data_IF_418112470046
#
_entry.id   IF_418112470046
#
_cell.length_a   1.000
_cell.length_b   1.000
_cell.length_c   1.000
_cell.angle_alpha   90.00
_cell.angle_beta   90.00
_cell.angle_gamma   90.00
#
_symmetry.space_group_name_H-M   'P 1'
#
loop_
_entity.id
_entity.type
_entity.pdbx_description
1 polymer ?
#
# COMPACT_ATOMS: atom_id res chain seq x y z
N UNK A 1 -2.53 -65.32 -10.57
CA UNK A 1 -3.27 -64.74 -9.70
C UNK A 1 -3.14 -65.33 -8.43
N UNK A 2 -3.28 -63.88 -7.68
CA UNK A 2 -3.04 -63.76 -6.27
C UNK A 2 -2.02 -62.86 -5.80
N UNK A 3 -1.90 -61.68 -6.14
CA UNK A 3 -2.12 -61.05 -4.73
C UNK A 3 -1.89 -61.15 -3.61
N UNK A 4 -0.67 -60.21 -2.68
CA UNK A 4 -0.90 -58.99 -2.03
C UNK A 4 0.29 -58.35 -2.11
N UNK A 5 0.69 -57.07 -2.67
CA UNK A 5 1.66 -56.08 -2.55
C UNK A 5 1.44 -55.27 -0.81
N UNK A 6 2.08 -55.44 0.06
CA UNK A 6 1.86 -54.49 1.33
C UNK A 6 3.07 -53.71 1.52
N UNK A 7 2.37 -52.18 1.77
CA UNK A 7 2.46 -51.03 2.30
C UNK A 7 3.62 -51.05 3.52
N UNK A 8 4.59 -50.47 3.07
CA UNK A 8 5.10 -49.90 4.49
C UNK A 8 5.40 -48.49 4.62
N UNK A 9 4.84 -48.05 5.90
CA UNK A 9 5.03 -46.42 6.14
C UNK A 9 6.03 -46.36 6.45
N UNK A 10 6.77 -45.59 6.73
CA UNK A 10 8.34 -44.40 7.04
C UNK A 10 7.81 -43.62 8.22
N UNK A 11 7.66 -44.22 8.77
CA UNK A 11 7.29 -42.83 9.91
C UNK A 11 8.96 -42.07 11.17
N UNK A 12 9.45 -41.33 11.29
CA UNK A 12 10.35 -40.46 11.55
C UNK A 12 11.20 -41.06 12.90
N UNK A 13 12.69 -40.67 13.20
CA UNK A 13 13.40 -40.83 14.31
C UNK A 13 14.33 -39.60 14.58
N UNK A 14 13.72 -38.67 15.51
CA UNK A 14 14.20 -38.24 16.40
C UNK A 14 16.06 -38.08 16.60
N UNK A 15 16.28 -37.10 17.38
CA UNK A 15 16.58 -36.10 18.29
C UNK A 15 18.37 -36.73 18.63
N UNK A 16 19.37 -36.28 18.73
CA UNK A 16 20.42 -36.62 19.18
C UNK A 16 21.01 -35.60 20.21
N UNK A 17 20.42 -35.72 21.94
CA UNK A 17 21.60 -34.88 22.76
C UNK A 17 22.70 -35.71 23.48
N UNK A 18 23.63 -34.83 23.17
CA UNK A 18 24.94 -35.45 23.98
C UNK A 18 25.27 -34.45 25.17
N UNK A 19 25.83 -34.38 25.84
CA UNK A 19 26.43 -34.16 27.50
C UNK A 19 27.54 -34.31 27.56
N UNK A 20 28.33 -32.93 27.80
CA UNK A 20 29.83 -32.20 28.36
C UNK A 20 30.95 -33.29 28.41
N UNK A 21 32.61 -33.07 28.31
CA UNK A 21 33.31 -32.57 29.43
C UNK A 21 34.39 -31.93 28.50
N UNK A 22 34.71 -30.42 29.05
CA UNK A 22 36.54 -30.06 29.06
C UNK A 22 37.21 -30.14 28.62
N UNK A 23 37.77 -28.59 28.03
CA UNK A 23 39.06 -28.07 27.97
C UNK A 23 40.17 -28.33 26.72
N UNK A 24 40.60 -27.56 26.17
CA UNK A 24 41.77 -26.69 25.87
C UNK A 24 41.38 -24.98 25.00
N UNK A 25 42.20 -23.75 25.76
CA UNK A 25 42.36 -22.52 25.38
C UNK A 25 41.81 -21.45 24.17
N UNK A 26 41.30 -20.41 24.20
CA UNK A 26 40.70 -19.97 23.92
C UNK A 26 41.20 -19.19 22.63
N UNK A 27 40.79 -19.15 21.34
CA UNK A 27 40.80 -18.15 20.00
C UNK A 27 39.53 -17.58 19.59
N UNK A 28 39.42 -16.28 19.82
CA UNK A 28 38.37 -15.98 18.87
C UNK A 28 37.18 -16.38 18.06
N UNK A 29 35.78 -17.16 19.13
CA UNK A 29 34.11 -17.55 18.22
C UNK A 29 33.79 -15.97 18.34
N UNK A 30 33.95 -15.18 17.15
CA UNK A 30 33.52 -14.12 16.57
C UNK A 30 31.94 -15.08 16.47
N UNK A 31 31.20 -14.64 17.35
CA UNK A 31 29.85 -15.05 17.47
C UNK A 31 29.62 -14.27 16.15
N UNK A 32 29.44 -15.07 15.32
CA UNK A 32 28.31 -14.81 13.34
C UNK A 32 27.15 -14.73 14.74
N UNK A 33 26.53 -13.29 14.66
CA UNK A 33 24.68 -12.89 15.04
C UNK A 33 24.42 -13.58 13.94
N UNK A 34 23.50 -14.47 13.67
CA UNK A 34 22.47 -15.08 12.80
C UNK A 34 22.16 -13.60 12.51
N UNK A 35 22.23 -13.00 11.24
CA UNK A 35 21.65 -11.84 11.16
C UNK A 35 20.29 -11.90 10.52
N UNK A 36 18.97 -11.81 11.44
CA UNK A 36 17.54 -12.20 11.44
C UNK A 36 17.25 -10.70 10.03
N UNK A 37 17.21 -11.08 9.75
CA UNK A 37 16.56 -10.08 8.24
C UNK A 37 14.91 -9.84 8.68
N UNK A 38 14.61 -8.88 8.31
CA UNK A 38 13.34 -8.39 9.01
C UNK A 38 12.47 -8.24 7.43
N UNK A 39 11.23 -8.12 8.18
CA UNK A 39 10.33 -8.11 6.92
C UNK A 39 9.64 -6.60 7.57
N UNK A 40 10.11 -5.78 6.44
CA UNK A 40 9.42 -4.31 7.01
C UNK A 40 7.91 -4.17 5.86
N UNK A 41 6.99 -3.69 6.28
CA UNK A 41 5.42 -3.15 5.88
C UNK A 41 4.81 -2.19 6.18
N UNK A 42 4.10 -1.55 5.09
CA UNK A 42 2.97 -0.34 5.29
C UNK A 42 2.84 -0.69 6.86
N UNK A 43 2.38 0.77 7.33
CA UNK A 43 2.03 0.93 8.78
C UNK A 43 0.68 0.60 8.36
N UNK A 44 -0.27 0.00 9.25
CA UNK A 44 -1.74 -0.05 8.60
C UNK A 44 -2.94 1.09 8.49
N UNK A 45 -3.44 1.11 7.21
CA UNK A 45 -4.18 2.14 6.49
C UNK A 45 -5.04 2.73 7.74
N UNK A 46 -5.66 2.45 8.90
CA UNK A 46 -6.06 3.19 9.90
C UNK A 46 -7.88 2.86 9.44
N UNK A 47 -8.03 1.97 8.58
CA UNK A 47 -9.38 2.24 7.86
C UNK A 47 -9.90 0.58 6.79
N UNK A 48 -10.81 0.59 7.38
CA UNK A 48 -10.81 -1.13 6.45
C UNK A 48 -12.03 -0.75 5.40
N UNK A 49 -11.79 -1.50 4.24
CA UNK A 49 -11.85 -1.17 3.22
C UNK A 49 -13.76 -1.72 3.01
N UNK A 50 -13.86 -2.89 3.81
CA UNK A 50 -15.23 -3.20 3.99
C UNK A 50 -16.48 -2.47 5.12
N UNK A 51 -16.01 -1.54 5.75
CA UNK A 51 -16.52 -0.97 7.07
C UNK A 51 -16.25 0.45 7.01
N UNK A 52 -15.85 1.13 5.70
CA UNK A 52 -15.73 2.68 6.00
C UNK A 52 -16.92 3.23 6.19
N UNK A 53 -16.66 4.57 7.20
CA UNK A 53 -17.36 5.18 8.01
C UNK A 53 -17.27 6.89 7.96
N UNK A 54 -16.22 6.78 8.67
CA UNK A 54 -15.83 8.04 9.16
C UNK A 54 -14.06 8.64 8.62
N UNK A 55 -14.05 8.57 7.64
CA UNK A 55 -12.61 8.84 6.86
C UNK A 55 -12.52 9.08 5.44
N UNK A 56 -11.01 9.84 4.81
CA UNK A 56 -11.20 10.27 3.44
C UNK A 56 -10.40 8.39 2.86
N UNK A 57 -10.32 8.41 1.87
CA UNK A 57 -9.87 6.77 1.45
C UNK A 57 -9.47 7.51 -0.14
N UNK A 58 -8.19 6.76 -0.48
CA UNK A 58 -7.51 7.27 -2.20
C UNK A 58 -8.68 6.17 -2.55
N UNK A 59 -8.98 6.26 -3.88
CA UNK A 59 -9.72 5.50 -4.59
C UNK A 59 -10.00 5.70 -5.99
N UNK A 60 -10.10 4.82 -6.72
CA UNK A 60 -10.11 4.27 -8.09
C UNK A 60 -11.66 3.69 -8.79
N UNK A 61 -11.85 4.42 -9.33
CA UNK A 61 -13.86 3.85 -10.38
C UNK A 61 -13.78 4.74 -11.68
N UNK A 62 -14.03 3.86 -12.34
CA UNK A 62 -15.25 5.27 -13.29
C UNK A 62 -16.45 5.28 -13.15
N UNK A 63 -16.88 6.19 -14.21
CA UNK A 63 -18.34 6.75 -14.50
C UNK A 63 -19.34 5.45 -14.58
N UNK A 64 -19.04 4.39 -14.96
CA UNK A 64 -20.02 2.89 -14.93
C UNK A 64 -20.04 2.48 -13.67
N UNK A 65 -18.78 2.73 -12.54
CA UNK A 65 -19.26 2.24 -10.91
C UNK A 65 -20.27 2.86 -10.10
N UNK A 66 -21.06 3.96 -10.85
CA UNK A 66 -21.82 4.56 -10.52
C UNK A 66 -23.14 4.34 -10.77
N UNK A 67 -24.16 3.49 -9.41
CA UNK A 67 -25.60 3.46 -9.43
C UNK A 67 -26.09 4.27 -8.95
N UNK A 68 -26.48 5.17 -10.14
CA UNK A 68 -27.32 6.46 -9.97
C UNK A 68 -29.03 6.29 -9.74
N UNK A 69 -29.29 4.91 -10.04
CA UNK A 69 -30.71 4.88 -9.44
C UNK A 69 -30.68 4.34 -7.92
N UNK A 70 -29.62 3.58 -7.79
CA UNK A 70 -30.16 3.11 -6.26
C UNK A 70 -28.87 3.76 -5.34
N UNK A 71 -27.93 5.19 -6.37
CA UNK A 71 -27.94 6.45 -5.28
C UNK A 71 -26.88 5.55 -4.46
N UNK A 72 -25.85 4.58 -5.56
CA UNK A 72 -24.29 4.09 -4.73
C UNK A 72 -23.27 4.44 -5.63
N UNK A 73 -21.74 4.49 -5.32
CA UNK A 73 -20.88 4.31 -5.97
C UNK A 73 -20.16 2.97 -5.16
N UNK A 74 -19.65 2.01 -6.31
CA UNK A 74 -18.74 1.09 -6.46
C UNK A 74 -17.50 1.78 -6.38
N UNK A 75 -16.29 1.46 -5.45
CA UNK A 75 -14.70 2.25 -5.48
C UNK A 75 -14.08 0.47 -5.23
N UNK A 76 -12.59 0.95 -5.67
CA UNK A 76 -11.85 0.57 -5.36
C UNK A 76 -10.90 1.34 -4.51
N UNK A 77 -10.32 0.73 -3.03
CA UNK A 77 -9.56 1.54 -2.22
C UNK A 77 -8.85 1.58 -1.89
N UNK A 78 -7.64 2.11 -1.85
CA UNK A 78 -6.46 1.95 -1.23
C UNK A 78 -5.50 2.84 -0.11
N UNK A 79 -4.38 2.36 -0.05
CA UNK A 79 -3.95 2.76 0.78
C UNK A 79 -2.26 2.88 0.87
N UNK A 80 -1.65 4.65 1.20
CA UNK A 80 -0.29 4.65 0.89
C UNK A 80 0.55 3.77 1.73
N UNK A 81 1.58 3.46 0.89
CA UNK A 81 2.49 2.48 1.70
C UNK A 81 3.52 3.79 2.57
N UNK A 82 2.80 3.36 3.24
CA UNK A 82 3.87 4.53 4.41
C UNK A 82 4.49 3.49 5.59
N UNK A 83 5.94 3.32 6.21
CA UNK A 83 6.94 3.12 7.19
C UNK A 83 7.14 3.81 8.30
N UNK A 84 7.11 3.05 9.11
CA UNK A 84 7.89 3.85 10.20
C UNK A 84 9.13 4.18 10.01
N UNK A 85 9.34 5.07 10.93
CA UNK A 85 10.71 6.15 10.82
C UNK A 85 11.47 4.95 11.19
N UNK A 86 11.60 4.34 12.47
CA UNK A 86 12.30 3.67 13.35
C UNK A 86 12.60 2.20 12.11
N UNK A 87 11.71 1.62 11.29
CA UNK A 87 11.85 0.83 10.53
C UNK A 87 12.78 1.13 9.47
N UNK A 88 12.61 2.39 8.67
CA UNK A 88 13.34 2.55 7.66
C UNK A 88 14.77 2.81 7.89
N UNK A 89 14.84 3.90 9.15
CA UNK A 89 16.22 3.82 9.54
C UNK A 89 17.10 2.65 9.86
N UNK A 90 16.75 1.96 10.28
CA UNK A 90 17.19 0.28 10.53
C UNK A 90 17.03 -0.56 9.42
N UNK A 91 16.97 -0.15 8.18
CA UNK A 91 16.51 -1.24 7.10
C UNK A 91 17.91 -1.52 6.18
N UNK A 92 18.77 -2.21 6.33
CA UNK A 92 19.72 -2.94 5.57
C UNK A 92 19.27 -4.14 4.52
N UNK A 93 20.64 -4.52 4.04
CA UNK A 93 20.78 -5.40 2.61
C UNK A 93 20.25 -6.90 3.59
N UNK A 94 19.53 -7.84 3.00
CA UNK A 94 18.94 -8.89 3.28
C UNK A 94 17.59 -8.72 3.50
N UNK A 95 17.02 -7.50 4.55
CA UNK A 95 15.85 -7.24 4.75
C UNK A 95 14.84 -7.24 3.80
N UNK A 96 13.64 -7.67 4.08
CA UNK A 96 12.75 -7.44 2.66
C UNK A 96 11.41 -6.36 3.24
N UNK A 97 11.37 -5.36 2.15
CA UNK A 97 10.30 -4.18 2.34
C UNK A 97 9.04 -5.14 1.37
N UNK A 98 8.02 -4.42 1.71
CA UNK A 98 6.93 -4.59 1.15
C UNK A 98 6.27 -3.91 0.32
N UNK A 99 6.57 -3.49 -0.66
CA UNK A 99 6.27 -2.25 -1.50
C UNK A 99 4.60 -2.51 -2.22
N UNK A 100 3.52 -1.59 -2.58
CA UNK A 100 2.62 -2.22 -3.35
C UNK A 100 1.94 -4.15 -3.23
N UNK A 101 1.45 -4.21 -2.13
CA UNK A 101 1.72 -5.98 -1.49
C UNK A 101 3.01 -6.75 -1.86
N UNK A 102 4.24 -6.24 -2.46
CA UNK A 102 4.59 -7.40 -3.14
C UNK A 102 6.18 -6.97 -2.24
N UNK A 103 6.78 -8.24 -1.63
CA UNK A 103 7.99 -7.91 -1.28
C UNK A 103 9.27 -7.93 -1.80
N UNK A 104 10.29 -7.13 -2.17
CA UNK A 104 11.44 -6.62 -2.43
C UNK A 104 12.19 -6.86 -1.44
N UNK A 105 13.55 -7.83 -1.60
CA UNK A 105 14.58 -7.85 -0.61
C UNK A 105 15.35 -7.08 -1.33
N UNK A 106 15.83 -6.22 0.01
CA UNK A 106 16.96 -5.04 -0.21
C UNK A 106 18.57 -5.49 -0.69
N UNK A 107 18.94 -5.01 -1.62
CA UNK A 107 20.45 -5.33 -1.77
C UNK A 107 21.25 -4.51 -1.50
N UNK A 108 20.64 -2.86 -1.66
CA UNK A 108 21.47 -1.98 -1.75
C UNK A 108 20.91 -1.03 -0.71
N UNK A 109 21.16 0.25 -0.15
CA UNK A 109 20.41 1.52 0.15
C UNK A 109 21.15 2.24 0.15
N UNK A 110 20.94 3.76 -0.28
CA UNK A 110 21.57 5.13 -0.63
C UNK A 110 20.53 5.78 -0.21
N UNK A 111 21.44 7.00 0.40
CA UNK A 111 20.59 8.29 0.86
C UNK A 111 21.03 9.67 0.09
N UNK A 112 19.86 10.22 -0.59
CA UNK A 112 19.76 11.10 -1.50
C UNK A 112 18.71 12.34 -0.58
N UNK A 113 19.81 13.57 -0.11
CA UNK A 113 18.21 14.48 0.52
C UNK A 113 17.52 14.24 1.47
N UNK A 114 18.17 12.91 2.46
CA UNK A 114 17.06 12.37 3.31
C UNK A 114 16.26 11.37 2.61
N UNK A 115 15.66 11.03 1.75
CA UNK A 115 14.95 9.96 0.78
C UNK A 115 16.18 8.61 1.03
N UNK A 116 15.64 7.63 1.30
CA UNK A 116 16.32 6.25 1.17
C UNK A 116 16.32 6.00 -0.15
N UNK A 117 16.89 5.48 -0.95
CA UNK A 117 17.09 5.01 -2.42
C UNK A 117 17.29 3.60 -2.21
N UNK A 118 16.40 2.88 -2.28
CA UNK A 118 16.72 1.07 -2.38
C UNK A 118 16.67 0.88 -3.34
N UNK A 119 17.88 -0.38 -3.38
CA UNK A 119 17.95 -1.15 -5.22
C UNK A 119 18.21 0.17 -5.93
N UNK A 120 18.88 0.75 -6.27
CA UNK A 120 19.05 1.48 -7.25
C UNK A 120 17.56 2.89 -7.72
N UNK A 121 16.61 2.56 -6.48
CA UNK A 121 15.35 3.59 -7.06
C UNK A 121 14.67 2.63 -8.00
N UNK A 122 13.17 3.80 -8.13
CA UNK A 122 12.12 3.08 -8.82
C UNK A 122 12.64 2.43 -10.62
N UNK A 123 13.74 3.16 -10.88
CA UNK A 123 14.54 2.86 -12.51
C UNK A 123 14.82 1.55 -12.70
N UNK A 124 15.48 1.61 -11.45
CA UNK A 124 16.31 -0.14 -11.08
C UNK A 124 15.19 -0.98 -10.45
N UNK A 125 13.73 -1.12 -10.55
CA UNK A 125 12.92 -2.00 -10.22
C UNK A 125 12.96 -2.14 -8.33
N UNK A 126 14.08 -0.90 -8.25
CA UNK A 126 13.83 -0.81 -6.46
C UNK A 126 12.71 0.24 -6.16
N UNK A 127 12.81 1.27 -4.69
CA UNK A 127 11.78 2.22 -4.36
C UNK A 127 13.01 3.19 -3.64
N UNK A 128 11.99 4.65 -4.07
CA UNK A 128 12.13 5.92 -3.22
C UNK A 128 11.48 5.56 -1.72
N UNK A 129 11.61 5.84 -0.65
CA UNK A 129 11.39 6.00 0.56
C UNK A 129 11.80 7.38 1.14
N UNK A 130 10.78 8.39 0.71
CA UNK A 130 10.24 9.86 0.81
C UNK A 130 10.15 10.29 2.71
N UNK A 131 10.89 10.71 2.90
CA UNK A 131 10.04 11.30 4.84
C UNK A 131 9.11 11.94 4.62
N UNK A 132 7.96 11.78 5.32
CA UNK A 132 7.14 12.43 5.41
C UNK A 132 6.10 12.52 7.50
N UNK A 133 5.66 13.11 7.16
CA UNK A 133 4.90 13.80 8.61
C UNK A 133 4.75 12.65 9.86
N UNK A 134 4.91 13.15 11.01
CA UNK A 134 4.84 12.45 12.18
C UNK A 134 5.44 10.88 12.23
N UNK A 135 6.77 11.40 11.64
CA UNK A 135 7.97 9.84 11.86
C UNK A 135 7.47 8.91 11.32
N UNK A 136 7.29 9.27 10.03
CA UNK A 136 7.13 8.15 8.83
C UNK A 136 8.12 8.44 7.79
N UNK A 137 7.99 7.39 6.90
CA UNK A 137 8.79 7.47 5.84
C UNK A 137 7.13 7.18 4.41
N UNK A 138 7.37 7.87 3.34
CA UNK A 138 6.30 6.99 2.26
C UNK A 138 6.73 6.79 1.02
N UNK A 139 6.76 5.64 0.89
CA UNK A 139 6.86 5.34 -0.92
C UNK A 139 6.53 5.97 -2.11
N UNK A 140 7.66 6.79 -2.96
CA UNK A 140 6.87 7.61 -3.97
C UNK A 140 7.43 6.95 -5.44
N UNK A 141 6.98 7.57 -6.04
CA UNK A 141 6.88 6.83 -7.64
C UNK A 141 7.02 8.09 -8.16
N UNK A 142 7.62 8.18 -9.59
CA UNK A 142 7.34 9.04 -10.43
C UNK A 142 6.42 10.70 -10.30
N UNK A 143 7.29 11.33 -10.15
CA UNK A 143 6.29 13.19 -9.90
C UNK A 143 6.33 13.15 -8.07
N UNK A 144 6.78 12.60 -7.76
CA UNK A 144 6.92 12.42 -6.16
C UNK A 144 5.66 11.74 -5.18
N UNK A 145 4.86 11.03 -6.38
CA UNK A 145 3.52 10.51 -5.74
C UNK A 145 4.13 9.40 -4.88
N UNK A 146 2.86 9.16 -3.49
CA UNK A 146 2.84 7.94 -3.47
C UNK A 146 2.57 6.41 -4.12
N UNK A 147 3.46 5.74 -3.57
CA UNK A 147 2.56 4.42 -3.80
C UNK A 147 2.09 3.68 -3.11
N UNK A 148 0.84 3.31 -3.93
CA UNK A 148 -0.65 2.74 -3.14
C UNK A 148 -0.63 1.72 -3.33
N UNK A 149 -1.13 0.65 -2.42
CA UNK A 149 -1.20 -0.75 -2.16
C UNK A 149 -3.53 -0.72 -2.32
N UNK A 150 -3.66 -1.62 -3.25
CA UNK A 150 -5.43 -1.46 -3.23
C UNK A 150 -5.59 -2.36 -2.27
N UNK A 151 -6.37 -1.90 -0.79
CA UNK A 151 -7.17 -3.19 0.68
C UNK A 151 -8.10 -3.31 0.35
N UNK A 152 -8.69 -2.99 -0.64
CA UNK A 152 -10.07 -3.39 -1.20
C UNK A 152 -11.01 -3.05 -1.79
N UNK A 153 -12.10 -3.41 -2.10
CA UNK A 153 -13.44 -2.96 -2.98
C UNK A 153 -14.47 -2.82 -1.93
N UNK A 154 -15.34 -1.27 -2.29
CA UNK A 154 -16.58 -0.71 -1.42
C UNK A 154 -17.55 -0.52 -1.92
N UNK A 155 -19.07 -0.72 -1.60
CA UNK A 155 -19.81 -0.13 -2.34
C UNK A 155 -20.87 0.54 -1.19
N UNK A 156 -20.48 2.34 -1.43
CA UNK A 156 -21.50 3.13 -0.47
C UNK A 156 -22.19 3.54 -0.89
N UNK A 157 -23.18 4.00 -0.33
CA UNK A 157 -24.48 5.15 -0.76
C UNK A 157 -24.14 6.53 -0.70
N UNK A 158 -24.40 7.31 -1.63
CA UNK A 158 -24.16 8.72 -2.02
C UNK A 158 -25.15 9.54 -1.44
N UNK A 159 -24.83 10.43 -0.92
CA UNK A 159 -25.30 11.47 -0.36
C UNK A 159 -26.25 12.31 -0.56
N UNK A 160 -27.13 12.92 -0.43
CA UNK A 160 -28.53 13.69 -1.58
C UNK A 160 -27.78 14.81 -1.34
N UNK A 161 -26.63 15.58 -0.66
CA UNK A 161 -25.96 16.95 -1.25
C UNK A 161 -24.58 16.42 -1.57
N UNK A 162 -24.01 15.44 -2.41
CA UNK A 162 -22.43 14.70 -2.48
C UNK A 162 -22.15 16.13 -2.96
N UNK A 163 -20.83 16.50 -2.62
CA UNK A 163 -20.07 17.60 -3.14
C UNK A 163 -18.69 17.31 -3.66
N UNK A 164 -19.09 17.56 -5.18
CA UNK A 164 -17.90 16.95 -6.00
C UNK A 164 -16.66 17.86 -6.42
N UNK A 165 -15.42 18.15 -6.01
CA UNK A 165 -14.68 19.33 -6.34
C UNK A 165 -13.72 18.33 -7.12
N UNK A 166 -13.62 19.37 -8.55
CA UNK A 166 -13.20 19.04 -9.99
C UNK A 166 -11.69 19.80 -9.93
N UNK A 167 -10.29 19.55 -10.11
CA UNK A 167 -9.66 20.16 -10.85
C UNK A 167 -9.17 20.35 -11.86
N UNK A 168 -8.89 21.12 -12.23
CA UNK A 168 -8.69 21.87 -14.21
C UNK A 168 -8.05 20.57 -14.61
N UNK A 169 -7.39 20.98 -15.88
CA UNK A 169 -6.62 20.16 -16.89
C UNK A 169 -4.91 20.74 -16.54
N UNK A 170 -4.76 22.05 -15.68
CA UNK A 170 -3.26 22.54 -15.87
C UNK A 170 -3.59 22.68 -13.95
N UNK A 171 -2.20 22.68 -13.82
CA UNK A 171 -1.89 22.74 -11.66
C UNK A 171 -2.21 23.91 -11.21
N UNK A 172 -2.54 24.54 -11.63
CA UNK A 172 -2.44 26.01 -11.18
C UNK A 172 -4.04 26.34 -11.52
N UNK A 173 -5.02 25.61 -12.02
CA UNK A 173 -6.09 26.10 -12.22
C UNK A 173 -6.94 26.06 -11.11
N UNK A 174 -7.80 26.53 -10.49
CA UNK A 174 -9.27 26.88 -9.41
C UNK A 174 -9.92 25.46 -9.51
N UNK A 175 -9.68 24.37 -8.07
CA UNK A 175 -11.17 23.88 -8.41
C UNK A 175 -12.51 24.16 -8.34
N UNK A 176 -13.27 23.61 -9.15
CA UNK A 176 -14.63 23.77 -9.66
C UNK A 176 -15.34 22.77 -8.39
N UNK A 177 -15.76 23.46 -7.38
CA UNK A 177 -16.44 22.87 -6.55
C UNK A 177 -18.67 22.96 -6.74
N UNK A 178 -18.27 21.80 -7.21
CA UNK A 178 -19.99 21.25 -7.46
C UNK A 178 -21.26 20.73 -6.10
N UNK A 179 -21.70 21.39 -5.95
CA UNK A 179 -22.39 21.27 -4.32
C UNK A 179 -24.11 21.32 -5.00
N UNK A 180 -24.22 21.52 -6.27
CA UNK A 180 -25.48 20.70 -6.87
C UNK A 180 -25.10 20.11 -8.13
N UNK A 181 -25.97 19.15 -8.42
CA UNK A 181 -26.50 18.53 -9.80
C UNK A 181 -24.74 17.95 -10.05
N UNK A 182 -24.02 17.56 -9.11
CA UNK A 182 -22.65 16.76 -9.15
C UNK A 182 -23.05 15.00 -9.74
N UNK A 183 -24.12 14.81 -9.82
CA UNK A 183 -24.11 13.77 -10.58
C UNK A 183 -24.54 14.25 -12.12
N UNK A 184 -24.99 14.89 -12.48
CA UNK A 184 -24.79 15.72 -14.04
C UNK A 184 -23.72 16.34 -14.34
N UNK A 185 -22.64 17.00 -13.62
CA UNK A 185 -21.28 17.36 -13.88
C UNK A 185 -20.44 16.34 -13.83
N UNK A 186 -20.58 14.87 -13.08
CA UNK A 186 -20.04 13.68 -13.51
C UNK A 186 -20.02 12.79 -14.68
N UNK A 187 -21.16 12.84 -14.77
CA UNK A 187 -21.96 12.35 -16.23
C UNK A 187 -21.53 13.15 -17.23
N UNK A 188 -21.81 14.35 -17.23
CA UNK A 188 -20.87 15.24 -18.21
C UNK A 188 -19.71 14.86 -18.81
N UNK A 189 -18.24 14.60 -17.70
CA UNK A 189 -17.28 14.50 -17.78
C UNK A 189 -16.58 14.33 -19.20
N UNK A 190 -15.60 14.69 -19.91
CA UNK A 190 -15.40 14.22 -21.23
C UNK A 190 -14.12 12.84 -21.36
N UNK A 191 -14.02 12.24 -22.34
CA UNK A 191 -12.95 11.37 -22.26
C UNK A 191 -12.16 11.10 -21.18
N UNK A 192 -10.75 11.34 -20.92
CA UNK A 192 -10.06 10.34 -20.02
C UNK A 192 -10.74 11.33 -18.51
N UNK A 193 -11.06 12.14 -17.98
CA UNK A 193 -11.30 12.70 -17.13
C UNK A 193 -12.49 12.09 -17.12
N UNK A 194 -13.07 10.76 -17.22
CA UNK A 194 -14.09 9.40 -16.99
C UNK A 194 -13.31 8.81 -16.04
N UNK A 195 -12.52 8.73 -15.81
CA UNK A 195 -11.45 7.86 -15.10
C UNK A 195 -11.02 8.36 -13.68
N UNK A 196 -10.79 8.11 -12.74
CA UNK A 196 -10.52 8.29 -11.52
C UNK A 196 -9.61 7.01 -10.69
N UNK A 197 -8.68 7.73 -10.63
CA UNK A 197 -7.51 7.29 -9.95
C UNK A 197 -7.14 7.08 -8.55
N UNK A 198 -6.24 6.46 -8.11
CA UNK A 198 -6.38 6.58 -6.48
C UNK A 198 -4.62 7.91 -6.58
N UNK A 199 -4.31 7.86 -7.79
CA UNK A 199 -3.48 9.17 -7.85
C UNK A 199 -3.75 10.20 -8.11
N UNK A 200 -5.30 10.59 -8.20
CA UNK A 200 -5.67 11.61 -8.99
C UNK A 200 -7.09 11.52 -7.77
N UNK A 201 -7.51 10.95 -6.76
CA UNK A 201 -9.09 10.86 -6.62
C UNK A 201 -8.85 10.52 -5.19
N UNK A 202 -9.50 11.22 -4.43
CA UNK A 202 -9.97 11.42 -2.86
C UNK A 202 -11.48 11.39 -2.24
N UNK A 203 -12.10 9.74 -2.03
CA UNK A 203 -13.02 10.29 -1.35
C UNK A 203 -13.39 10.30 0.19
N UNK A 204 -14.35 11.95 0.15
CA UNK A 204 -14.94 11.64 1.68
C UNK A 204 -15.85 10.68 1.88
N UNK A 205 -15.82 9.43 3.05
CA UNK A 205 -16.88 8.95 3.49
C UNK A 205 -17.47 9.61 5.47
N UNK A 206 -18.86 9.77 5.55
CA UNK A 206 -18.92 10.27 6.46
C UNK A 206 -20.18 9.05 7.02
N UNK A 207 -20.47 8.52 8.74
CA UNK A 207 -21.25 7.93 8.68
C UNK A 207 -21.65 6.56 8.11
N UNK A 208 -20.61 6.96 7.18
CA UNK A 208 -20.96 5.40 5.94
C UNK A 208 -21.46 5.74 4.56
N UNK A 209 -21.73 6.79 4.05
CA UNK A 209 -22.28 7.25 3.02
C UNK A 209 -20.88 8.62 2.10
N UNK A 210 -20.69 8.85 1.13
CA UNK A 210 -19.82 8.89 0.37
C UNK A 210 -20.69 10.58 0.40
N UNK A 211 -19.68 11.52 1.00
CA UNK A 211 -19.97 13.20 1.13
C UNK A 211 -19.52 13.54 0.32
N UNK A 212 -18.16 13.89 -0.32
CA UNK A 212 -17.58 13.94 -1.28
C UNK A 212 -16.29 13.52 -2.16
N UNK A 213 -16.42 13.78 -2.98
CA UNK A 213 -15.33 13.37 -4.62
C UNK A 213 -14.95 14.09 -4.76
N UNK A 214 -13.06 13.95 -4.61
CA UNK A 214 -12.08 14.87 -4.90
C UNK A 214 -11.05 14.77 -5.72
N UNK A 215 -11.33 15.47 -6.90
CA UNK A 215 -10.14 15.21 -8.14
C UNK A 215 -9.04 16.50 -7.28
N UNK A 216 -7.79 16.10 -7.36
CA UNK A 216 -6.59 17.17 -8.08
C UNK A 216 -5.65 16.47 -9.05
N UNK A 217 -5.21 17.56 -9.14
CA UNK A 217 -4.34 17.29 -10.58
C UNK A 217 -2.83 17.25 -10.49
N UNK A 218 -2.75 16.24 -11.45
CA UNK A 218 -1.44 14.58 -11.64
C UNK A 218 -0.82 15.62 -12.82
N UNK A 219 0.27 15.72 -12.91
CA UNK A 219 1.52 15.50 -14.37
C UNK A 219 0.77 14.77 -15.63
#
# INVERSE_FOLDING_TARGET
MNKKLITLALTGLLLGSCTGSNNSHPDGEATAQAATHKCITPLPAGYDADSLTDCTVEAAFTIADFDWKAQTLTMNVFAKNIYDVVDVQHLQAGDTLVLDGKPLVVSKIEELEGMKVVNGGIEEGGAYLTPADGGTFVATQLDDHPVYTRIGKATLPLAPGLVFIDCGEEPLEPADTVTSQAAQHIQALDGWRKEFTELNTQVLVQGGVVTQIARHWIP
#
